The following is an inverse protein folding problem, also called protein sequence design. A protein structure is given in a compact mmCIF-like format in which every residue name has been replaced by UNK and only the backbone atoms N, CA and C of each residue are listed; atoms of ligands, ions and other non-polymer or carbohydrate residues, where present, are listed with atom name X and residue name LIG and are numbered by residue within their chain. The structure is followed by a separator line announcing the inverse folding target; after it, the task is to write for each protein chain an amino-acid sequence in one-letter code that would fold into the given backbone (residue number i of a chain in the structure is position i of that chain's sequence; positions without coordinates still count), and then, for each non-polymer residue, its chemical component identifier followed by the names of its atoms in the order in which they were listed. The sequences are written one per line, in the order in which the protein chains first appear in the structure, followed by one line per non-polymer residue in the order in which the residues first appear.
data_IF_061632899262
#
_entry.id   IF_061632899262
#
_cell.length_a   1.000
_cell.length_b   1.000
_cell.length_c   1.000
_cell.angle_alpha   90.00
_cell.angle_beta   90.00
_cell.angle_gamma   90.00
#
_symmetry.space_group_name_H-M   'P 1'
#
loop_
_entity.id
_entity.type
_entity.pdbx_description
1 polymer ?
#
# COMPACT_ATOMS: atom_id res chain seq x y z
N UNK A 1 1.72 5.64 21.11
CA UNK A 1 0.23 6.70 20.81
C UNK A 1 -0.35 6.55 22.00
N UNK A 2 -0.92 7.48 22.41
CA UNK A 2 -1.81 7.93 23.33
C UNK A 2 -2.94 7.02 23.39
N UNK A 3 -3.22 6.00 24.08
CA UNK A 3 -4.40 5.13 23.93
C UNK A 3 -5.73 5.87 23.81
N UNK A 4 -6.18 7.39 24.42
CA UNK A 4 -6.82 8.63 24.21
C UNK A 4 -7.46 8.63 22.91
N UNK A 5 -6.27 8.74 22.22
CA UNK A 5 -6.15 9.63 20.51
C UNK A 5 -7.33 8.88 19.68
N UNK A 6 -8.16 9.74 19.01
CA UNK A 6 -8.75 9.24 17.99
C UNK A 6 -8.11 7.61 17.19
N UNK A 7 -8.76 6.96 16.52
CA UNK A 7 -8.34 6.15 16.21
C UNK A 7 -7.08 5.18 16.69
N UNK A 8 -6.79 5.23 17.94
CA UNK A 8 -5.85 4.40 18.76
C UNK A 8 -6.14 2.94 18.67
N UNK A 9 -7.19 2.54 18.60
CA UNK A 9 -7.66 1.18 18.46
C UNK A 9 -7.52 0.64 17.12
N UNK A 10 -7.84 1.02 16.33
CA UNK A 10 -7.95 0.88 14.78
C UNK A 10 -6.53 0.62 14.92
N UNK A 11 -5.78 1.83 14.71
CA UNK A 11 -4.20 1.98 14.22
C UNK A 11 -3.42 0.74 14.74
N UNK A 12 -3.61 0.46 16.95
CA UNK A 12 -3.13 -0.71 17.04
C UNK A 12 -3.54 -1.92 16.49
N UNK A 13 -5.01 -2.41 15.83
CA UNK A 13 -5.49 -3.54 15.83
C UNK A 13 -4.55 -3.68 13.86
N UNK A 14 -4.99 -2.40 13.08
CA UNK A 14 -4.40 -2.51 12.20
C UNK A 14 -2.68 -2.81 11.60
N UNK A 15 -1.65 -2.22 12.98
CA UNK A 15 0.03 -2.55 12.91
C UNK A 15 -0.21 -4.18 13.39
N UNK A 16 -0.65 -4.88 14.25
CA UNK A 16 -0.70 -5.94 14.60
C UNK A 16 -0.73 -6.85 13.51
N UNK A 17 -2.55 -6.39 12.98
CA UNK A 17 -2.30 -7.79 11.84
C UNK A 17 -2.17 -7.32 10.76
N UNK A 18 -1.33 -6.06 10.01
CA UNK A 18 -0.60 -5.79 9.01
C UNK A 18 1.03 -6.69 9.03
N UNK A 19 1.00 -6.65 10.63
CA UNK A 19 2.52 -7.17 11.20
C UNK A 19 2.18 -9.00 11.07
N UNK A 20 1.46 -9.59 11.46
CA UNK A 20 1.30 -11.15 11.18
C UNK A 20 1.19 -11.15 9.87
N UNK A 21 0.30 -10.51 8.76
CA UNK A 21 0.20 -10.94 7.26
C UNK A 21 1.85 -10.93 6.56
N UNK A 22 2.42 -9.73 6.79
CA UNK A 22 4.07 -9.41 6.66
C UNK A 22 4.89 -10.85 7.41
N UNK A 23 4.13 -11.25 8.43
CA UNK A 23 5.64 -12.70 8.38
C UNK A 23 5.10 -13.44 7.61
N UNK A 24 3.36 -13.84 7.40
CA UNK A 24 3.05 -15.02 6.15
C UNK A 24 3.79 -14.65 5.16
N UNK A 25 3.76 -13.70 4.64
CA UNK A 25 4.57 -13.39 3.64
C UNK A 25 5.61 -13.53 3.20
N UNK A 26 6.98 -13.29 4.16
CA UNK A 26 8.07 -13.89 4.30
C UNK A 26 8.10 -15.02 4.34
N UNK A 27 7.53 -15.74 5.32
CA UNK A 27 7.27 -17.55 5.26
C UNK A 27 7.51 -18.10 3.66
N UNK A 28 6.83 -17.66 2.99
CA UNK A 28 6.38 -17.68 1.77
C UNK A 28 7.36 -18.07 1.05
N UNK A 29 8.10 -16.77 1.05
CA UNK A 29 9.20 -16.60 0.36
C UNK A 29 10.31 -17.22 0.73
N UNK A 30 10.29 -17.54 2.00
CA UNK A 30 11.60 -18.34 2.70
C UNK A 30 11.46 -20.00 1.96
N UNK A 31 10.18 -20.13 1.32
CA UNK A 31 9.96 -21.74 1.02
C UNK A 31 10.21 -21.57 -0.49
N UNK A 32 9.93 -20.67 -1.15
CA UNK A 32 10.23 -20.77 -2.32
C UNK A 32 11.51 -20.45 -2.34
N UNK A 33 12.58 -19.65 -1.72
CA UNK A 33 13.90 -19.48 -2.16
C UNK A 33 14.38 -21.26 -1.68
N UNK A 34 13.78 -21.96 -0.79
CA UNK A 34 14.50 -23.12 -0.47
C UNK A 34 13.92 -23.85 -1.75
N UNK A 35 13.67 -23.61 -2.72
CA UNK A 35 12.98 -24.48 -3.63
C UNK A 35 11.96 -25.56 -3.03
N UNK A 36 10.99 -24.98 -2.43
CA UNK A 36 10.06 -26.55 -1.60
C UNK A 36 8.89 -25.30 -2.57
N UNK A 37 8.67 -24.46 -3.30
CA UNK A 37 7.75 -24.04 -4.09
C UNK A 37 8.16 -23.00 -5.48
N UNK A 38 7.47 -23.51 -6.41
CA UNK A 38 7.93 -22.89 -7.66
C UNK A 38 8.13 -21.77 -8.09
N UNK A 39 9.37 -20.85 -8.69
CA UNK A 39 8.95 -19.35 -8.51
C UNK A 39 8.36 -19.00 -9.67
N UNK A 40 8.33 -19.70 -11.26
CA UNK A 40 7.44 -19.70 -12.25
C UNK A 40 6.03 -20.38 -11.94
N UNK A 41 5.60 -20.73 -10.91
CA UNK A 41 4.37 -20.89 -10.29
C UNK A 41 3.57 -19.88 -9.93
N UNK A 42 2.50 -19.13 -10.53
CA UNK A 42 1.87 -17.97 -9.23
C UNK A 42 1.15 -18.53 -8.10
N UNK A 43 1.17 -19.49 -7.68
CA UNK A 43 0.45 -20.11 -7.35
C UNK A 43 1.01 -19.57 -5.38
N UNK A 44 2.46 -19.39 -4.95
CA UNK A 44 2.52 -18.65 -3.80
C UNK A 44 1.83 -17.71 -3.29
N UNK A 45 1.95 -16.86 -4.55
CA UNK A 45 1.51 -15.43 -4.21
C UNK A 45 0.15 -15.26 -3.92
N UNK A 46 -0.86 -15.75 -4.98
CA UNK A 46 -2.10 -16.46 -4.78
C UNK A 46 -2.64 -17.03 -3.55
N UNK A 47 -1.93 -17.54 -3.06
CA UNK A 47 -1.36 -17.97 -1.56
C UNK A 47 -1.30 -17.14 -0.33
N UNK A 48 -0.70 -16.53 -0.45
CA UNK A 48 -0.03 -15.33 0.51
C UNK A 48 -1.59 -14.34 0.85
N UNK A 49 -2.06 -13.86 -1.13
CA UNK A 49 -3.11 -12.68 -1.18
C UNK A 49 -4.12 -13.35 -0.42
N UNK A 50 -5.22 -14.32 -0.70
CA UNK A 50 -5.97 -14.92 0.17
C UNK A 50 -5.96 -15.19 2.15
N UNK A 51 -4.63 -15.52 2.37
CA UNK A 51 -4.51 -15.71 3.58
C UNK A 51 -3.94 -14.52 4.45
N UNK A 52 -3.38 -13.39 4.05
CA UNK A 52 -2.89 -12.37 4.33
C UNK A 52 -4.91 -11.47 4.29
N UNK A 53 -5.60 -11.64 3.37
CA UNK A 53 -6.90 -11.09 3.41
C UNK A 53 -7.66 -11.09 4.00
N UNK A 54 -7.45 -12.84 4.44
CA UNK A 54 -8.56 -13.75 5.40
C UNK A 54 -8.41 -13.49 7.11
N UNK A 55 -6.75 -13.25 7.17
CA UNK A 55 -5.89 -12.27 8.56
C UNK A 55 -6.24 -11.56 8.90
N UNK A 56 -6.13 -10.18 7.91
CA UNK A 56 -6.56 -8.91 8.00
C UNK A 56 -8.06 -9.20 8.36
N UNK A 57 -8.76 -8.94 7.36
CA UNK A 57 -10.63 -8.76 7.59
C UNK A 57 -10.70 -9.55 9.00
N UNK A 58 -10.58 -10.83 9.62
CA UNK A 58 -10.64 -11.55 10.82
C UNK A 58 -10.50 -10.72 11.69
N UNK A 59 -9.03 -9.95 11.82
CA UNK A 59 -9.09 -9.34 13.22
C UNK A 59 -10.04 -7.96 13.42
N UNK A 60 -9.84 -7.37 12.24
CA UNK A 60 -10.52 -6.24 12.31
C UNK A 60 -11.95 -6.24 12.42
N UNK A 61 -12.57 -7.19 11.48
CA UNK A 61 -14.29 -7.40 11.47
C UNK A 61 -14.32 -7.82 12.98
N UNK A 62 -13.67 -8.91 13.60
CA UNK A 62 -14.22 -9.05 15.21
C UNK A 62 -14.33 -7.65 16.30
N UNK A 63 -13.39 -6.83 15.82
CA UNK A 63 -13.45 -5.62 16.52
C UNK A 63 -14.46 -4.51 16.24
N UNK A 64 -14.94 -4.67 14.47
CA UNK A 64 -15.85 -3.30 14.09
C UNK A 64 -16.50 -4.74 12.91
N UNK A 65 -17.88 -4.74 14.01
CA UNK A 65 -18.40 -6.05 12.81
C UNK A 65 -19.06 -4.94 12.12
N UNK A 66 -19.67 -3.34 12.09
CA UNK A 66 -20.55 -2.94 11.05
C UNK A 66 -19.45 -2.47 10.03
N UNK A 67 -18.46 -2.47 10.04
CA UNK A 67 -17.56 -2.46 9.03
C UNK A 67 -17.09 -2.79 7.67
N UNK A 68 -17.17 -1.61 6.57
CA UNK A 68 -17.62 -2.71 5.66
C UNK A 68 -16.03 -2.74 5.22
N UNK A 69 -15.70 -3.39 3.93
CA UNK A 69 -14.30 -4.40 3.60
C UNK A 69 -14.03 -3.96 2.31
N UNK A 70 -13.31 -3.53 1.34
CA UNK A 70 -12.83 -3.57 0.33
C UNK A 70 -11.39 -4.52 0.08
N UNK A 71 -11.63 -5.23 -0.09
CA UNK A 71 -9.72 -6.01 -0.63
C UNK A 71 -10.20 -6.63 -1.94
N UNK A 72 -8.83 -6.67 -2.48
CA UNK A 72 -8.38 -7.40 -3.72
C UNK A 72 -9.61 -8.22 -4.24
N UNK A 73 -9.02 -9.35 -3.51
CA UNK A 73 -9.40 -10.74 -3.90
C UNK A 73 -10.79 -11.42 -3.29
N UNK A 74 -11.23 -12.18 -4.34
CA UNK A 74 -12.77 -13.15 -4.25
C UNK A 74 -12.24 -14.53 -3.82
N UNK A 75 -13.13 -15.54 -3.49
CA UNK A 75 -13.02 -17.09 -2.78
C UNK A 75 -13.07 -17.98 -3.78
N UNK A 76 -13.66 -17.25 -5.37
CA UNK A 76 -13.72 -18.20 -6.53
C UNK A 76 -12.63 -19.21 -7.04
N UNK A 77 -11.14 -19.20 -7.09
CA UNK A 77 -9.97 -19.84 -7.13
C UNK A 77 -10.30 -20.62 -5.89
N UNK A 78 -10.25 -20.74 -4.53
CA UNK A 78 -10.27 -21.22 -3.17
C UNK A 78 -11.23 -22.53 -3.89
N UNK A 79 -12.80 -21.23 -3.93
CA UNK A 79 -13.66 -22.86 -4.21
C UNK A 79 -13.32 -23.83 -5.00
N UNK A 80 -12.84 -23.61 -6.44
CA UNK A 80 -12.63 -24.02 -7.59
C UNK A 80 -11.46 -25.37 -7.55
N UNK A 81 -10.35 -24.92 -6.50
CA UNK A 81 -9.14 -25.54 -6.11
C UNK A 81 -9.53 -26.15 -5.05
N UNK A 82 -9.32 -27.30 -4.58
CA UNK A 82 -9.47 -28.06 -3.35
C UNK A 82 -7.85 -28.09 -2.73
N UNK A 83 -6.65 -28.24 -3.41
CA UNK A 83 -5.39 -28.09 -3.06
C UNK A 83 -5.46 -26.94 -2.75
N UNK A 84 -5.26 -25.95 -3.41
CA UNK A 84 -5.18 -24.33 -2.94
C UNK A 84 -5.84 -23.84 -2.04
N UNK A 85 -7.21 -24.28 -1.28
CA UNK A 85 -7.80 -23.74 -0.54
C UNK A 85 -7.04 -24.95 0.59
N UNK A 86 -6.74 -26.36 0.92
CA UNK A 86 -5.72 -26.60 2.05
C UNK A 86 -4.54 -25.88 1.86
N UNK A 87 -3.95 -25.29 1.26
CA UNK A 87 -2.80 -24.82 1.46
C UNK A 87 -2.90 -23.14 2.16
N UNK A 88 -3.74 -22.80 1.52
CA UNK A 88 -4.02 -21.28 2.24
C UNK A 88 -4.30 -21.39 3.44
N UNK A 89 -5.67 -22.41 3.71
CA UNK A 89 -5.77 -22.73 5.22
C UNK A 89 -4.54 -23.31 5.92
N UNK A 90 -3.52 -24.03 5.93
CA UNK A 90 -2.71 -24.18 6.54
C UNK A 90 -1.82 -23.27 6.82
N UNK A 91 -1.52 -22.54 5.64
CA UNK A 91 -0.37 -20.98 5.82
C UNK A 91 -1.25 -20.11 7.17
N UNK A 92 -2.39 -19.94 6.61
CA UNK A 92 -3.19 -18.60 7.58
C UNK A 92 -3.85 -19.37 8.88
N UNK A 93 -4.42 -20.92 8.81
CA UNK A 93 -3.89 -21.48 10.45
C UNK A 93 -2.90 -21.43 11.35
N UNK A 94 -2.04 -21.48 10.93
CA UNK A 94 -0.78 -22.01 11.35
C UNK A 94 0.23 -20.43 11.53
N UNK A 95 -0.17 -19.44 11.24
CA UNK A 95 0.39 -18.07 11.38
C UNK A 95 0.09 -17.28 12.40
N UNK A 96 1.19 -17.09 13.54
CA UNK A 96 0.63 -16.62 14.71
C UNK A 96 1.42 -15.07 14.85
N UNK A 97 1.37 -14.19 15.97
CA UNK A 97 2.89 -13.63 16.71
C UNK A 97 2.93 -14.33 17.71
N UNK A 98 4.37 -14.33 17.93
CA UNK A 98 5.02 -15.22 18.98
C UNK A 98 4.71 -14.29 20.46
N UNK A 99 4.33 -13.16 20.31
CA UNK A 99 3.98 -12.55 21.28
C UNK A 99 2.36 -12.79 21.83
N UNK A 100 2.26 -13.57 22.65
CA UNK A 100 0.66 -14.01 23.05
C UNK A 100 -0.50 -12.63 23.33
N UNK A 101 0.26 -12.27 23.97
CA UNK A 101 -0.98 -10.49 24.33
C UNK A 101 -1.09 -9.97 23.26
N UNK A 102 -0.03 -9.60 22.11
CA UNK A 102 -0.04 -9.08 21.18
C UNK A 102 -1.67 -10.23 20.07
N UNK A 103 -0.95 -11.30 20.31
CA UNK A 103 -2.22 -12.16 19.10
C UNK A 103 -3.55 -12.64 19.87
N UNK A 104 -3.69 -12.20 21.34
CA UNK A 104 -4.85 -12.68 21.52
C UNK A 104 -5.49 -10.94 21.86
N UNK A 105 -5.02 -10.13 20.89
CA UNK A 105 -6.23 -9.17 20.49
C UNK A 105 -6.56 -9.33 18.92
N UNK A 106 -6.07 -10.33 18.23
CA UNK A 106 -6.13 -10.58 17.21
C UNK A 106 -7.09 -11.92 17.16
N UNK A 107 -7.78 -11.75 15.45
CA UNK A 107 -9.16 -12.67 15.43
C UNK A 107 -8.24 -13.33 13.98
N UNK A 108 -8.46 -15.06 14.05
CA UNK A 108 -7.94 -15.93 13.00
C UNK A 108 -9.41 -16.89 12.55
N UNK A 109 -9.61 -16.92 11.12
CA UNK A 109 -10.83 -18.10 11.25
C UNK A 109 -10.90 -19.15 11.80
N UNK A 110 -11.19 -19.69 12.08
CA UNK A 110 -11.68 -21.14 12.59
C UNK A 110 -11.93 -22.19 11.79
N UNK A 111 -12.27 -21.90 10.56
CA UNK A 111 -12.78 -22.77 9.71
C UNK A 111 -12.56 -22.39 8.28
N UNK A 112 -12.00 -23.36 7.04
CA UNK A 112 -12.39 -23.10 5.92
C UNK A 112 -13.25 -22.20 5.45
N UNK A 113 -14.31 -22.99 5.34
CA UNK A 113 -15.46 -21.67 5.05
C UNK A 113 -15.66 -20.30 5.81
N UNK A 114 -15.30 -20.27 7.08
CA UNK A 114 -15.29 -18.85 7.56
C UNK A 114 -13.95 -17.95 7.01
N UNK A 115 -13.18 -18.78 6.66
CA UNK A 115 -11.65 -18.27 5.84
C UNK A 115 -12.50 -17.70 4.27
N UNK A 116 -12.93 -18.57 3.46
CA UNK A 116 -13.56 -18.08 2.93
C UNK A 116 -14.56 -16.62 2.83
N UNK A 117 -15.35 -16.89 3.34
CA UNK A 117 -16.37 -15.91 3.88
C UNK A 117 -15.68 -14.33 4.11
N UNK A 118 -14.62 -14.26 5.09
CA UNK A 118 -13.40 -13.50 5.19
C UNK A 118 -12.84 -12.91 3.80
N UNK A 119 -12.77 -13.72 3.42
CA UNK A 119 -12.30 -12.89 1.93
C UNK A 119 -13.56 -12.53 1.07
N UNK A 120 -14.74 -13.26 0.82
CA UNK A 120 -15.49 -12.46 0.15
C UNK A 120 -16.14 -11.35 0.61
N UNK A 121 -15.95 -11.29 1.88
CA UNK A 121 -16.62 -9.94 2.74
C UNK A 121 -15.30 -8.62 1.67
N UNK A 122 -14.64 -8.87 1.41
CA UNK A 122 -13.52 -7.99 1.38
C UNK A 122 -13.52 -7.81 -0.27
N UNK A 123 -14.49 -8.86 -0.79
CA UNK A 123 -14.81 -8.46 -2.46
C UNK A 123 -15.81 -7.86 -2.93
N UNK A 124 -17.08 -8.00 -1.85
CA UNK A 124 -18.10 -6.98 -1.96
C UNK A 124 -18.31 -5.95 -1.65
N UNK A 125 -17.74 -5.23 -0.37
CA UNK A 125 -17.29 -3.85 -0.29
C UNK A 125 -17.39 -3.04 -0.90
N UNK A 126 -17.29 -1.90 -0.51
CA UNK A 126 -17.53 -0.48 -1.40
C UNK A 126 -17.04 0.67 -0.55
N UNK A 127 -15.99 1.76 -0.65
CA UNK A 127 -16.25 2.82 -0.03
C UNK A 127 -17.66 3.74 -0.18
N UNK A 128 -18.38 4.69 0.49
CA UNK A 128 -19.01 5.61 0.26
C UNK A 128 -18.81 7.00 1.45
N UNK A 129 -19.56 7.89 1.14
CA UNK A 129 -19.67 9.19 1.90
C UNK A 129 -20.52 8.30 3.35
N UNK A 130 -21.14 7.78 3.32
CA UNK A 130 -21.86 6.76 4.62
C UNK A 130 -21.47 5.79 5.40
N UNK A 131 -20.33 5.27 4.63
CA UNK A 131 -19.25 4.14 5.15
C UNK A 131 -18.37 4.62 5.85
N UNK A 132 -18.00 3.42 6.98
CA UNK A 132 -16.59 3.04 7.50
C UNK A 132 -16.09 2.29 6.79
N UNK A 133 -15.17 2.10 6.26
CA UNK A 133 -14.76 1.19 5.45
C UNK A 133 -13.18 0.66 5.66
N UNK A 134 -13.05 -0.55 5.36
CA UNK A 134 -11.47 -0.84 5.58
C UNK A 134 -10.78 -1.32 4.43
N UNK A 135 -9.74 -0.43 3.42
CA UNK A 135 -9.14 -1.02 2.48
C UNK A 135 -8.01 -1.96 2.08
N UNK A 136 -7.80 -2.75 1.85
CA UNK A 136 -6.54 -3.19 1.64
C UNK A 136 -6.26 -4.44 0.41
N UNK A 137 -5.27 -3.90 0.57
CA UNK A 137 -4.15 -4.70 -0.65
C UNK A 137 -3.27 -6.17 -0.11
N UNK A 138 -3.46 -7.20 0.25
CA UNK A 138 -2.96 -8.20 1.12
C UNK A 138 -1.35 -8.22 0.06
N UNK A 139 -0.66 -8.49 -0.63
CA UNK A 139 0.12 -7.99 -1.34
C UNK A 139 0.20 -6.96 -2.73
N UNK A 140 0.89 -5.43 -1.84
CA UNK A 140 1.01 -4.96 -3.49
C UNK A 140 2.43 -5.21 -3.95
N UNK A 141 2.61 -5.61 -4.92
CA UNK A 141 3.72 -5.96 -5.96
C UNK A 141 3.67 -7.34 -5.70
N UNK A 142 2.80 -8.09 -6.12
CA UNK A 142 3.12 -9.59 -6.65
C UNK A 142 4.11 -10.04 -7.66
N UNK A 143 4.29 -8.98 -8.43
CA UNK A 143 4.86 -9.57 -8.95
C UNK A 143 6.77 -9.28 -8.96
N UNK A 144 6.86 -8.25 -8.09
CA UNK A 144 8.22 -8.15 -7.40
C UNK A 144 8.01 -8.98 -6.20
N UNK A 145 7.10 -9.40 -5.38
CA UNK A 145 6.85 -10.44 -4.59
C UNK A 145 8.00 -11.77 -5.10
N UNK A 146 7.24 -12.59 -6.27
CA UNK A 146 7.41 -13.69 -6.84
C UNK A 146 9.33 -13.58 -6.99
N UNK A 147 9.80 -12.44 -7.03
CA UNK A 147 11.35 -12.09 -7.58
C UNK A 147 12.13 -11.97 -6.06
N UNK A 148 11.73 -11.79 -4.94
CA UNK A 148 12.12 -11.83 -3.47
C UNK A 148 12.41 -10.16 -3.80
N UNK A 149 11.56 -8.82 -4.17
CA UNK A 149 12.44 -7.84 -4.41
C UNK A 149 11.28 -6.98 -3.48
N UNK A 150 11.03 -5.44 -3.70
CA UNK A 150 10.24 -4.75 -2.76
C UNK A 150 8.65 -5.44 -3.08
N UNK A 151 7.76 -5.34 -1.83
CA UNK A 151 6.27 -5.51 -1.97
C UNK A 151 5.11 -4.99 -0.65
N UNK A 152 4.50 -4.74 -0.49
CA UNK A 152 4.01 -4.25 0.65
C UNK A 152 2.63 -5.02 0.93
N UNK A 153 2.32 -4.85 2.40
CA UNK A 153 0.93 -5.34 3.00
C UNK A 153 0.31 -4.04 3.46
N UNK A 154 -0.77 -3.68 2.71
CA UNK A 154 -1.78 -2.52 2.50
C UNK A 154 -2.85 -2.84 3.45
N UNK A 155 -3.01 -1.62 4.67
CA UNK A 155 -4.26 -1.53 4.88
C UNK A 155 -4.36 0.02 5.52
N UNK A 156 -5.63 0.40 4.68
CA UNK A 156 -6.50 2.20 5.77
C UNK A 156 -7.89 0.92 5.66
N UNK A 157 -8.06 2.79 6.99
CA UNK A 157 -9.52 3.06 7.21
C UNK A 157 -9.69 3.99 6.32
N UNK A 158 -10.97 4.28 5.47
CA UNK A 158 -11.70 5.50 4.83
C UNK A 158 -13.18 5.63 6.03
N UNK A 159 -13.60 6.80 5.80
CA UNK A 159 -14.67 7.15 6.60
C UNK A 159 -15.27 8.15 6.20
N UNK A 160 -16.03 8.10 5.85
CA UNK A 160 -17.13 9.80 4.70
C UNK A 160 -16.30 9.90 3.59
N UNK A 161 -15.30 8.91 2.99
CA UNK A 161 -14.26 9.34 2.08
C UNK A 161 -13.38 9.87 2.31
N UNK A 162 -13.10 9.95 3.50
CA UNK A 162 -11.79 10.58 3.98
C UNK A 162 -10.70 9.27 4.51
N UNK A 163 -9.50 9.28 4.24
CA UNK A 163 -8.66 8.39 4.58
C UNK A 163 -8.24 8.94 6.26
N UNK A 164 -8.31 7.94 7.33
CA UNK A 164 -7.92 8.15 8.70
C UNK A 164 -6.88 7.45 9.59
N UNK A 165 -6.51 5.99 9.06
CA UNK A 165 -5.54 5.53 9.38
C UNK A 165 -4.93 4.60 7.94
N UNK A 166 -3.42 4.65 8.08
CA UNK A 166 -2.77 3.90 6.51
C UNK A 166 -1.73 3.16 8.14
N UNK A 167 -1.45 1.88 7.01
CA UNK A 167 -0.34 1.18 7.54
C UNK A 167 0.25 0.05 6.48
N UNK A 168 1.09 0.48 6.17
CA UNK A 168 2.07 -0.55 5.38
C UNK A 168 2.79 -1.34 5.87
N UNK A 169 2.87 -2.42 5.88
CA UNK A 169 4.08 -3.38 5.82
C UNK A 169 5.20 -3.82 5.09
N UNK A 170 6.21 -3.23 4.79
CA UNK A 170 7.09 -3.40 4.22
C UNK A 170 8.47 -4.38 4.40
N UNK A 171 7.87 -5.67 4.41
CA UNK A 171 8.48 -6.93 4.91
C UNK A 171 10.27 -6.90 4.02
N UNK A 172 10.28 -6.19 2.95
CA UNK A 172 11.88 -6.21 2.51
C UNK A 172 12.15 -4.85 2.41
N UNK A 173 11.74 -4.09 3.33
CA UNK A 173 11.81 -2.84 3.53
C UNK A 173 13.53 -2.41 3.75
N UNK A 174 14.43 -1.89 2.90
CA UNK A 174 15.92 -1.84 3.51
C UNK A 174 16.04 0.06 3.28
N UNK A 175 16.55 0.62 4.36
CA UNK A 175 16.56 2.20 4.43
C UNK A 175 18.15 2.17 4.83
N UNK A 176 19.45 1.23 4.34
CA UNK A 176 20.59 1.52 5.30
C UNK A 176 21.13 2.51 3.95
N UNK A 177 20.88 3.03 2.16
CA UNK A 177 21.45 3.69 1.61
C UNK A 177 20.52 5.20 1.83
N UNK A 178 19.72 5.06 2.58
CA UNK A 178 18.61 6.38 2.14
C UNK A 178 17.83 6.38 1.03
N UNK A 179 18.19 5.62 -0.17
CA UNK A 179 17.17 5.61 -1.32
C UNK A 179 16.25 4.11 -1.38
N UNK A 180 15.16 3.76 -1.80
CA UNK A 180 14.51 2.75 -2.04
C UNK A 180 15.28 2.46 -3.33
N UNK A 181 14.99 0.95 -3.35
CA UNK A 181 15.46 0.11 -4.96
C UNK A 181 15.05 -0.51 -4.87
N UNK A 182 14.49 -1.57 -5.65
CA UNK A 182 13.43 -2.56 -5.79
C UNK A 182 14.40 -4.33 -5.35
N UNK A 183 15.63 -4.16 -5.87
CA UNK A 183 16.41 -5.08 -5.78
C UNK A 183 17.74 -4.65 -4.20
N UNK A 184 17.25 -3.72 -3.47
CA UNK A 184 18.19 -3.79 -2.47
C UNK A 184 17.14 -3.88 -1.41
N UNK A 185 16.92 -5.14 -0.57
CA UNK A 185 16.12 -5.41 0.15
C UNK A 185 16.43 -5.51 1.63
N UNK A 186 15.78 -6.11 2.66
CA UNK A 186 16.29 -7.01 4.10
C UNK A 186 15.65 -8.22 3.48
N UNK A 187 16.65 -8.64 3.28
CA UNK A 187 16.37 -10.45 3.00
C UNK A 187 16.18 -11.12 4.51
N UNK A 188 17.01 -10.76 5.50
CA UNK A 188 16.81 -11.58 6.93
C UNK A 188 16.42 -11.21 7.87
N UNK A 189 15.81 -9.72 8.05
CA UNK A 189 14.78 -9.21 8.97
C UNK A 189 13.35 -9.51 8.50
N UNK A 190 11.97 -8.65 8.85
CA UNK A 190 11.11 -8.43 8.53
C UNK A 190 10.82 -7.08 8.17
N UNK A 191 11.88 -6.32 7.57
CA UNK A 191 11.89 -4.70 6.98
C UNK A 191 10.99 -4.12 7.89
N UNK A 192 9.99 -3.05 7.62
CA UNK A 192 9.65 -1.79 8.15
C UNK A 192 7.95 -1.74 8.54
N UNK A 193 7.39 -1.48 9.59
CA UNK A 193 6.18 -0.83 9.27
C UNK A 193 5.77 0.39 8.98
N UNK A 194 5.40 1.16 8.43
CA UNK A 194 4.89 2.29 8.04
C UNK A 194 3.67 2.90 8.35
N UNK A 195 3.33 3.74 8.95
CA UNK A 195 2.20 4.34 9.20
C UNK A 195 1.81 5.56 9.98
N UNK A 196 0.04 5.84 9.74
CA UNK A 196 -0.33 7.27 10.33
C UNK A 196 -1.69 7.52 10.33
N UNK A 197 -2.04 8.92 11.48
CA UNK A 197 -3.09 8.25 11.47
C UNK A 197 -3.45 10.30 10.84
N UNK A 198 -4.78 10.67 10.85
CA UNK A 198 -4.54 11.57 9.83
C UNK A 198 -5.32 12.83 10.82
N UNK A 199 -3.72 13.76 10.64
CA UNK A 199 -3.69 14.95 11.65
C UNK A 199 -2.42 14.92 12.69
N UNK A 200 -2.30 13.34 12.63
CA UNK A 200 -1.40 12.97 13.72
C UNK A 200 0.68 12.85 13.48
N UNK A 201 0.49 13.15 12.18
CA UNK A 201 2.17 12.80 11.94
C UNK A 201 1.95 10.84 10.83
N UNK A 202 3.19 10.73 10.82
CA UNK A 202 3.55 9.41 10.51
C UNK A 202 4.68 9.00 11.05
N UNK A 203 5.05 7.92 11.15
CA UNK A 203 5.97 6.83 11.77
C UNK A 203 6.24 5.66 11.08
N UNK A 204 7.23 5.60 11.64
CA UNK A 204 8.41 4.15 11.29
C UNK A 204 8.13 3.33 12.40
N UNK A 205 8.38 2.19 12.07
CA UNK A 205 9.07 0.90 13.41
C UNK A 205 9.43 -0.33 12.41
N UNK A 206 10.64 -1.03 12.75
CA UNK A 206 11.15 -2.31 12.67
C UNK A 206 9.59 -3.01 13.33
N UNK A 207 9.82 -4.33 12.16
CA UNK A 207 8.59 -5.70 12.31
C UNK A 207 9.60 -6.21 13.02
N UNK A 208 8.53 -7.24 13.54
CA UNK A 208 9.26 -8.38 13.96
C UNK A 208 8.09 -9.53 13.99
N UNK A 209 8.70 -10.29 14.76
CA UNK A 209 7.58 -11.71 15.39
C UNK A 209 6.50 -11.38 16.11
N UNK A 210 6.60 -10.88 16.96
CA UNK A 210 6.06 -10.99 18.36
C UNK A 210 5.59 -9.40 18.73
N UNK A 211 5.10 -8.81 19.48
CA UNK A 211 5.28 -7.51 19.92
C UNK A 211 4.97 -6.43 18.90
N UNK A 212 4.14 -5.09 19.07
CA UNK A 212 5.09 -3.96 18.32
C UNK A 212 5.71 -3.51 19.05
N UNK A 213 7.43 -2.96 17.95
CA UNK A 213 8.04 -2.42 18.53
C UNK A 213 7.90 -1.20 19.03
N UNK A 214 9.40 0.17 19.39
CA UNK A 214 8.84 1.30 19.37
C UNK A 214 8.88 1.71 18.29
N UNK A 215 8.14 2.87 18.10
CA UNK A 215 8.10 3.85 16.50
C UNK A 215 9.03 5.08 16.68
N UNK A 216 9.46 5.52 15.34
CA UNK A 216 10.15 6.77 15.53
C UNK A 216 9.07 7.56 14.79
N UNK A 217 9.00 8.97 14.60
CA UNK A 217 8.47 9.89 13.78
C UNK A 217 9.68 9.82 12.64
N UNK A 218 8.38 9.91 11.58
CA UNK A 218 9.20 10.15 10.05
C UNK A 218 9.64 11.70 9.83
N UNK A 219 8.98 13.21 10.42
CA UNK A 219 8.68 14.15 10.15
C UNK A 219 8.84 14.89 9.22
N UNK A 220 8.53 16.05 8.94
CA UNK A 220 8.21 16.78 7.71
C UNK A 220 9.16 16.97 6.38
N UNK A 221 8.62 16.51 4.94
CA UNK A 221 9.52 16.54 4.14
C UNK A 221 9.73 18.15 4.27
N UNK A 222 10.72 18.51 3.33
CA UNK A 222 11.26 19.78 2.95
C UNK A 222 10.85 20.26 1.99
N UNK A 223 9.98 21.18 1.89
CA UNK A 223 10.05 21.87 0.53
C UNK A 223 10.77 22.54 -0.37
N UNK A 224 9.95 22.10 -2.10
CA UNK A 224 10.77 22.03 -3.13
C UNK A 224 10.56 23.69 -4.21
N UNK A 225 11.48 24.47 -4.25
CA UNK A 225 11.06 25.58 -5.32
C UNK A 225 11.58 25.82 -6.36
N UNK A 226 12.83 25.20 -6.84
CA UNK A 226 13.42 24.56 -8.04
C UNK A 226 13.03 23.50 -8.62
N UNK A 227 12.46 23.47 -9.68
CA UNK A 227 11.89 22.05 -10.08
C UNK A 227 13.56 21.06 -10.87
N UNK A 228 14.84 21.57 -10.36
CA UNK A 228 16.16 21.21 -10.64
C UNK A 228 16.55 20.21 -9.57
N UNK A 229 15.55 20.47 -8.69
CA UNK A 229 15.87 19.78 -7.05
C UNK A 229 14.88 18.49 -7.13
N UNK A 230 13.94 18.61 -8.07
CA UNK A 230 12.96 17.30 -8.33
C UNK A 230 13.45 16.12 -8.21
N UNK A 231 13.08 14.96 -7.58
CA UNK A 231 13.96 13.44 -7.66
C UNK A 231 12.40 12.93 -7.79
N UNK A 232 11.68 12.15 -8.64
CA UNK A 232 10.79 11.52 -9.32
C UNK A 232 10.97 9.99 -8.72
N UNK A 233 10.12 9.36 -8.40
CA UNK A 233 9.69 7.89 -8.63
C UNK A 233 8.46 7.29 -9.48
N UNK A 234 9.01 7.00 -10.32
CA UNK A 234 8.20 5.96 -11.42
C UNK A 234 8.45 4.63 -11.19
N UNK A 235 7.67 3.81 -12.14
CA UNK A 235 7.90 2.16 -12.72
C UNK A 235 7.91 2.17 -14.25
N UNK A 236 8.92 2.02 -14.68
CA UNK A 236 9.61 1.82 -15.92
C UNK A 236 8.72 0.82 -16.46
N UNK A 237 8.99 -0.03 -16.10
CA UNK A 237 7.72 -1.75 -16.18
C UNK A 237 5.94 -1.49 -16.18
N UNK A 238 5.48 -0.58 -15.13
CA UNK A 238 3.80 -0.13 -15.22
C UNK A 238 3.29 -0.33 -16.93
N UNK A 239 2.48 -0.72 -16.93
CA UNK A 239 1.67 -1.13 -17.62
C UNK A 239 0.71 0.40 -18.00
N UNK A 240 -0.08 0.68 -16.68
CA UNK A 240 -1.15 1.44 -16.59
C UNK A 240 -0.30 2.99 -16.68
N UNK A 241 0.74 3.16 -16.62
CA UNK A 241 1.15 4.77 -16.53
C UNK A 241 2.23 4.80 -17.98
N UNK A 242 1.75 6.25 -18.55
CA UNK A 242 2.53 6.86 -19.60
C UNK A 242 3.80 7.33 -19.29
N UNK A 243 5.16 6.38 -18.92
CA UNK A 243 6.18 6.90 -18.51
C UNK A 243 6.38 8.57 -19.37
N UNK A 244 6.19 8.16 -21.17
CA UNK A 244 7.04 9.38 -22.14
C UNK A 244 5.79 10.74 -21.83
N UNK A 245 4.99 10.18 -21.11
CA UNK A 245 3.83 11.97 -20.60
C UNK A 245 5.02 12.44 -19.63
N UNK A 246 5.20 11.33 -18.39
CA UNK A 246 5.94 12.14 -17.30
C UNK A 246 7.11 12.24 -17.70
N UNK A 247 7.96 12.25 -18.60
CA UNK A 247 9.19 12.67 -19.48
C UNK A 247 9.15 14.17 -20.21
N UNK A 248 7.77 14.19 -20.69
CA UNK A 248 7.57 15.44 -21.18
C UNK A 248 7.11 16.17 -19.93
N UNK A 249 6.63 16.56 -19.18
CA UNK A 249 6.24 17.11 -18.14
C UNK A 249 7.55 17.53 -17.09
N UNK A 250 8.40 16.53 -16.80
CA UNK A 250 9.28 16.88 -16.32
C UNK A 250 10.76 17.86 -17.02
N UNK A 251 10.63 17.59 -18.56
CA UNK A 251 11.75 18.80 -19.54
C UNK A 251 10.27 20.18 -19.38
N UNK A 252 9.21 20.00 -19.86
CA UNK A 252 8.46 21.59 -19.38
C UNK A 252 8.82 21.79 -18.08
N UNK A 253 9.32 21.12 -17.21
CA UNK A 253 9.57 21.80 -15.85
C UNK A 253 10.93 22.30 -15.90
N UNK A 254 11.74 21.61 -16.28
CA UNK A 254 13.39 22.11 -16.63
C UNK A 254 13.81 20.67 -15.11
N UNK A 255 12.91 20.11 -15.07
CA UNK A 255 13.25 19.04 -13.72
C UNK A 255 14.27 18.06 -14.26
N UNK A 256 15.13 17.06 -13.50
CA UNK A 256 15.71 15.56 -13.69
C UNK A 256 14.60 14.80 -14.32
N UNK A 257 15.62 14.16 -15.54
CA UNK A 257 14.62 12.65 -15.94
C UNK A 257 15.94 12.05 -16.87
N UNK A 258 15.78 10.27 -16.61
CA UNK A 258 14.67 9.74 -16.31
C UNK A 258 14.99 10.06 -14.24
N UNK A 259 13.47 9.42 -14.39
CA UNK A 259 13.52 9.03 -12.77
C UNK A 259 14.75 8.13 -11.73
N UNK A 260 15.17 9.17 -10.88
CA UNK A 260 16.06 7.62 -10.08
C UNK A 260 15.94 6.86 -9.17
N UNK A 261 14.58 6.75 -8.75
CA UNK A 261 13.73 5.69 -8.06
C UNK A 261 12.70 5.20 -9.09
N UNK A 262 13.26 3.62 -9.34
CA UNK A 262 11.80 2.74 -10.03
C UNK A 262 11.62 1.78 -9.28
N UNK A 263 9.99 1.79 -8.92
CA UNK A 263 9.53 0.86 -7.88
C UNK A 263 8.34 0.13 -7.99
N UNK A 264 8.05 -0.83 -8.51
CA UNK A 264 7.04 -1.66 -9.07
C UNK A 264 5.75 -1.40 -7.92
N UNK A 265 5.65 -1.56 -6.64
CA UNK A 265 4.62 -1.95 -5.63
C UNK A 265 4.35 0.00 -5.96
N UNK A 266 3.24 0.11 -6.10
CA UNK A 266 2.32 1.30 -6.07
C UNK A 266 2.26 2.13 -4.71
N UNK A 267 2.17 1.54 -3.73
CA UNK A 267 2.12 1.83 -1.94
C UNK A 267 4.16 2.30 -1.62
N UNK A 268 4.54 1.55 -1.99
CA UNK A 268 6.35 1.81 -1.48
C UNK A 268 6.91 3.02 -2.44
N UNK A 269 6.36 3.99 -3.82
CA UNK A 269 6.19 5.22 -4.15
C UNK A 269 5.63 6.07 -3.32
N UNK A 270 4.73 5.88 -2.27
CA UNK A 270 4.22 6.77 -1.42
C UNK A 270 5.61 6.84 -0.52
N UNK A 271 5.76 5.40 0.18
CA UNK A 271 6.99 4.87 1.32
C UNK A 271 8.37 5.77 0.59
N UNK A 272 8.49 5.49 -0.27
CA UNK A 272 10.36 6.28 -1.23
C UNK A 272 10.24 8.09 -0.66
N UNK A 273 8.44 8.47 -1.02
CA UNK A 273 8.90 9.91 -0.87
C UNK A 273 8.51 10.21 0.70
N UNK A 274 7.67 9.08 1.46
CA UNK A 274 7.83 9.67 2.90
C UNK A 274 8.88 9.73 3.52
N UNK A 275 9.78 8.69 3.39
CA UNK A 275 11.22 8.55 4.03
C UNK A 275 12.22 9.21 3.55
N UNK A 276 12.10 9.69 2.45
CA UNK A 276 12.92 10.80 1.59
C UNK A 276 13.93 10.23 0.90
N UNK A 277 13.52 9.51 0.44
CA UNK A 277 14.46 8.85 -0.66
C UNK A 277 14.05 9.38 -2.29
N UNK A 278 12.95 9.86 -2.18
CA UNK A 278 12.61 10.59 -3.30
C UNK A 278 11.92 11.98 -2.68
N UNK A 279 11.29 12.97 -3.70
CA UNK A 279 10.33 14.10 -3.67
C UNK A 279 9.49 14.12 -4.38
N UNK A 280 8.83 13.43 -5.59
CA UNK A 280 7.60 13.40 -6.50
C UNK A 280 7.56 12.44 -7.23
N UNK A 281 5.97 12.29 -7.34
CA UNK A 281 5.38 11.43 -8.56
C UNK A 281 4.50 11.82 -9.20
N UNK A 282 4.56 11.04 -10.55
CA UNK A 282 3.40 11.80 -11.77
C UNK A 282 2.84 10.46 -12.27
N UNK A 283 1.75 10.32 -11.97
CA UNK A 283 0.59 9.03 -12.72
C UNK A 283 -0.20 9.41 -13.64
N UNK A 284 0.34 9.99 -14.90
CA UNK A 284 -0.26 9.98 -16.22
C UNK A 284 -0.97 8.71 -16.95
N UNK A 285 -2.41 8.15 -16.62
CA UNK A 285 -2.80 6.81 -17.48
C UNK A 285 -2.35 7.07 -18.87
N UNK A 286 -2.05 5.73 -18.93
CA UNK A 286 -1.86 5.55 -20.83
C UNK A 286 -3.70 5.63 -21.53
N UNK A 287 -4.29 5.28 -20.63
CA UNK A 287 -6.00 5.27 -21.28
C UNK A 287 -6.61 6.13 -20.48
N UNK A 288 -7.65 7.18 -21.24
CA UNK A 288 -8.09 8.25 -20.32
C UNK A 288 -9.91 7.32 -19.65
N UNK A 289 -10.31 6.67 -19.90
CA UNK A 289 -10.86 5.52 -19.02
C UNK A 289 -10.27 4.69 -17.57
N UNK A 290 -9.08 4.77 -18.08
CA UNK A 290 -8.59 4.34 -16.69
C UNK A 290 -8.78 4.86 -15.50
N UNK A 291 -9.02 4.30 -14.40
CA UNK A 291 -8.80 4.88 -12.82
C UNK A 291 -8.15 4.02 -11.87
N UNK A 292 -7.62 3.83 -11.06
CA UNK A 292 -6.52 3.40 -10.44
C UNK A 292 -7.46 2.64 -9.30
N UNK A 293 -7.40 1.24 -8.72
CA UNK A 293 -7.70 0.85 -7.53
C UNK A 293 -7.73 1.51 -6.40
N UNK A 294 -8.79 1.74 -5.23
CA UNK A 294 -8.53 2.19 -4.15
C UNK A 294 -7.39 1.62 -3.58
N UNK A 295 -7.39 0.54 -3.40
CA UNK A 295 -6.36 -0.31 -2.57
C UNK A 295 -5.01 0.07 -3.02
N UNK A 296 -4.36 0.14 -4.38
CA UNK A 296 -3.42 0.92 -4.56
C UNK A 296 -2.95 2.04 -4.04
N UNK A 297 -3.58 2.41 -3.15
CA UNK A 297 -3.10 3.94 -3.11
C UNK A 297 -3.79 4.34 -1.56
N UNK A 298 -5.09 4.15 -1.41
CA UNK A 298 -5.14 3.86 -0.19
C UNK A 298 -4.31 3.83 1.27
N UNK A 299 -4.20 4.63 2.33
CA UNK A 299 -3.10 4.58 3.30
C UNK A 299 -1.60 5.45 2.91
N UNK A 300 -0.94 4.67 1.76
CA UNK A 300 0.30 5.34 1.04
C UNK A 300 -0.38 7.11 0.96
N UNK A 301 -1.17 7.54 0.32
CA UNK A 301 -1.29 8.57 0.01
C UNK A 301 -1.54 9.35 1.38
N UNK A 302 -1.99 8.98 2.24
CA UNK A 302 -2.01 9.26 3.58
C UNK A 302 -0.51 10.18 4.29
N UNK A 303 0.03 8.65 4.44
CA UNK A 303 1.38 8.53 5.19
C UNK A 303 1.94 9.74 4.39
N UNK A 304 2.15 9.89 2.86
CA UNK A 304 2.63 11.33 2.16
C UNK A 304 1.89 12.35 2.97
N UNK A 305 0.71 12.77 2.96
CA UNK A 305 -0.11 13.63 3.58
C UNK A 305 0.87 14.11 4.80
N UNK A 306 0.49 12.99 5.79
CA UNK A 306 1.05 13.21 6.99
C UNK A 306 2.56 13.78 6.96
N UNK A 307 3.30 13.62 6.31
CA UNK A 307 4.56 14.13 6.21
C UNK A 307 4.87 15.14 5.17
N UNK A 308 3.68 15.70 4.95
CA UNK A 308 3.58 17.72 4.33
C UNK A 308 3.68 17.74 2.98
N UNK A 309 3.43 16.33 2.59
CA UNK A 309 2.99 16.61 0.68
C UNK A 309 2.10 16.08 0.15
N UNK A 310 1.91 17.13 -0.60
CA UNK A 310 0.37 17.53 -1.01
C UNK A 310 -0.31 16.13 -2.41
N UNK A 311 -1.04 15.47 -2.34
CA UNK A 311 -1.78 14.57 -3.24
C UNK A 311 -3.28 14.84 -4.21
N UNK A 312 -2.83 14.94 -5.32
CA UNK A 312 -4.13 15.09 -5.94
C UNK A 312 -3.98 14.17 -7.24
N UNK A 313 -5.13 14.53 -7.96
CA UNK A 313 -5.73 14.46 -9.29
C UNK A 313 -4.78 15.13 -9.95
N UNK A 314 -4.43 14.55 -11.48
CA UNK A 314 -3.81 15.65 -12.32
C UNK A 314 -4.06 17.44 -12.96
N UNK A 315 -5.36 16.93 -12.34
CA UNK A 315 -5.99 18.79 -12.70
C UNK A 315 -5.57 19.73 -11.37
N UNK A 316 -5.30 19.23 -10.29
CA UNK A 316 -5.04 19.71 -8.74
C UNK A 316 -6.69 19.45 -7.39
N UNK A 317 -7.13 18.60 -7.94
CA UNK A 317 -7.81 18.57 -7.13
C UNK A 317 -7.47 17.48 -5.84
N UNK A 318 -8.11 17.57 -5.09
CA UNK A 318 -8.49 16.62 -3.95
C UNK A 318 -8.68 14.81 -4.16
N UNK A 319 -8.04 13.85 -4.00
CA UNK A 319 -9.11 12.44 -3.82
C UNK A 319 -9.66 12.18 -3.43
N UNK A 320 -11.07 11.87 -3.46
CA UNK A 320 -12.03 11.83 -3.10
C UNK A 320 -12.15 9.91 -3.35
N UNK A 321 -11.91 9.60 -1.99
CA UNK A 321 -11.92 8.01 -1.66
C UNK A 321 -13.49 7.56 -1.33
N UNK A 322 -14.53 8.15 -1.84
CA UNK A 322 -15.97 8.04 -1.48
C UNK A 322 -16.57 7.11 -2.06
N UNK A 323 -15.95 6.85 -3.85
CA UNK A 323 -16.66 6.48 -4.90
C UNK A 323 -16.31 4.89 -5.06
N UNK A 324 -16.60 4.40 -4.86
CA UNK A 324 -16.33 2.26 -4.50
C UNK A 324 -15.07 2.09 -4.26
N UNK A 325 -15.38 1.27 -5.40
CA UNK A 325 -13.74 0.73 -5.53
C UNK A 325 -12.70 1.11 -6.14
N UNK A 326 -12.67 2.43 -6.85
CA UNK A 326 -12.04 2.91 -7.49
C UNK A 326 -11.48 4.24 -7.03
N UNK A 327 -10.45 5.05 -7.50
CA UNK A 327 -10.45 6.30 -7.02
C UNK A 327 -11.53 7.49 -8.53
N UNK A 328 -12.34 7.10 -8.76
CA UNK A 328 -13.53 6.95 -9.42
C UNK A 328 -13.39 9.00 -9.97
N UNK A 329 -13.57 9.45 -9.25
CA UNK A 329 -13.17 10.76 -9.61
C UNK A 329 -11.95 11.55 -9.69
N UNK A 330 -10.96 10.39 -9.42
CA UNK A 330 -9.44 11.01 -10.07
C UNK A 330 -8.38 10.79 -10.81
N UNK A 331 -8.65 11.46 -11.81
CA UNK A 331 -7.93 11.03 -13.19
C UNK A 331 -6.44 11.41 -13.17
N UNK A 332 -5.54 10.39 -12.61
CA UNK A 332 -4.12 10.46 -12.81
C UNK A 332 -3.65 10.27 -11.26
N UNK A 333 -2.74 10.63 -11.01
CA UNK A 333 -2.14 11.70 -9.83
C UNK A 333 -0.96 12.36 -9.57
N UNK A 334 -0.75 13.13 -8.86
CA UNK A 334 0.09 13.96 -8.77
C UNK A 334 0.57 13.91 -7.04
N UNK A 335 1.85 13.29 -6.80
CA UNK A 335 2.40 13.77 -5.19
C UNK A 335 3.21 14.27 -5.37
N UNK A 336 4.09 15.69 -4.31
CA UNK A 336 4.74 16.34 -4.31
C UNK A 336 4.66 17.61 -3.38
N UNK A 337 5.69 17.93 -2.93
CA UNK A 337 5.52 19.04 -1.70
C UNK A 337 4.64 20.21 -2.37
N UNK A 338 4.05 20.79 -1.37
CA UNK A 338 3.46 21.76 -1.93
C UNK A 338 3.60 23.44 -2.52
N UNK A 339 5.38 23.41 -2.34
CA UNK A 339 5.47 24.22 -2.50
C UNK A 339 5.76 24.35 -4.37
N UNK A 340 5.80 23.72 -5.16
CA UNK A 340 6.17 23.14 -5.92
C UNK A 340 5.13 22.50 -7.09
N UNK A 341 4.01 21.84 -6.01
CA UNK A 341 2.77 21.01 -6.76
C UNK A 341 2.26 21.53 -7.83
N UNK A 342 1.65 23.45 -7.54
CA UNK A 342 1.08 23.86 -8.72
C UNK A 342 1.88 24.10 -9.90
N UNK A 343 2.66 24.32 -10.11
CA UNK A 343 3.53 24.35 -11.26
C UNK A 343 3.51 22.92 -11.96
N UNK A 344 3.71 21.90 -11.11
CA UNK A 344 3.98 20.81 -12.06
C UNK A 344 2.11 20.04 -12.54
N UNK A 345 0.98 20.75 -12.06
CA UNK A 345 -0.32 21.33 -12.30
C UNK A 345 -0.08 21.73 -13.74
N UNK A 346 0.51 22.92 -13.89
CA UNK A 346 0.20 23.48 -15.04
C UNK A 346 1.33 23.10 -16.14
N UNK A 347 2.16 22.46 -15.78
CA UNK A 347 2.93 21.72 -16.55
C UNK A 347 2.21 20.34 -17.46
N UNK A 348 1.46 19.46 -16.43
CA UNK A 348 0.37 18.30 -16.82
C UNK A 348 -0.59 18.90 -17.49
N UNK A 349 -1.29 20.08 -17.69
CA UNK A 349 -2.29 20.73 -18.41
C UNK A 349 -1.69 20.93 -19.64
N UNK A 350 -0.55 21.73 -19.61
CA UNK A 350 -0.04 21.84 -21.46
C UNK A 350 0.38 20.66 -21.49
N UNK A 351 1.12 19.44 -21.55
CA UNK A 351 1.65 18.77 -22.25
C UNK A 351 0.67 17.79 -22.44
N UNK A 352 -0.72 17.60 -21.45
CA UNK A 352 -1.99 16.93 -21.75
C UNK A 352 -2.78 17.90 -22.88
N UNK A 353 -2.32 19.44 -23.10
CA UNK A 353 -3.37 19.78 -24.35
C UNK A 353 -2.62 19.94 -25.10
N UNK A 354 -1.15 20.02 -25.39
CA UNK A 354 -0.29 19.02 -26.69
C UNK A 354 -0.81 18.01 -27.18
N UNK A 355 -1.67 17.28 -26.87
CA UNK A 355 -1.26 16.01 -26.84
C UNK A 355 -2.53 15.33 -28.06
N UNK A 356 -3.90 16.51 -27.24
CA UNK A 356 -5.55 16.67 -28.36
C UNK A 356 -5.10 17.83 -29.56
N UNK A 357 -4.41 18.56 -29.98
CA UNK A 357 -3.92 19.22 -31.15
C UNK A 357 -3.34 18.13 -32.24
#
# INVERSE_FOLDING_TARGET
MDPSSPYSKELQLACLTVQRAALLTKRLLEAVDKGSLDKSDSTPVTIADFAAQALIIGAIHKAFPEDEFVGEEDSKALRADPELLERTWELASTTHLDDKDSEALLYAPKSKEEMLDLIDLGARGKCSLESRAWVLDPVDGTATFMQGQQYAVCLALVENGCQKVGVLGCPNLNLATGRLREDVVDRDGYGSQVFAVAGQGAWIRKMGRGALLAADSIGQRPQITDPKDLDFVDCGSATSSNTSLHARVASKLGAPWPYSTDLWAAQLRYIAIAVGGCNALIKIPRKASYRSKIWDHAGGMLIAQEVGVKVTDLAGNPVDCSLGRTLAGCYGMIVAPPSIHGRIVEAVKEVMQEQTE
#
